data_IF_588264189939
#
_entry.id   IF_588264189939
#
_cell.length_a   1.000
_cell.length_b   1.000
_cell.length_c   1.000
_cell.angle_alpha   90.00
_cell.angle_beta   90.00
_cell.angle_gamma   90.00
#
_symmetry.space_group_name_H-M   'P 1'
#
loop_
_entity.id
_entity.type
_entity.pdbx_description
1 polymer ?
#
# COMPACT_ATOMS: atom_id res chain seq x y z
N UNK A 1 1.69 -61.78 41.05
CA UNK A 1 2.02 -60.05 40.88
C UNK A 1 1.55 -60.05 39.71
N UNK A 2 0.79 -59.18 39.26
CA UNK A 2 0.85 -58.97 37.81
C UNK A 2 0.65 -57.24 37.41
N UNK A 3 1.99 -56.97 36.73
CA UNK A 3 2.25 -55.57 36.30
C UNK A 3 1.01 -54.95 34.73
N UNK A 4 0.73 -53.97 35.73
CA UNK A 4 -0.27 -53.52 34.53
C UNK A 4 0.88 -52.13 34.17
N UNK A 5 0.63 -52.12 32.59
CA UNK A 5 1.58 -51.71 31.17
C UNK A 5 0.74 -49.98 31.12
N UNK A 6 1.07 -49.02 31.68
CA UNK A 6 0.61 -48.19 31.36
C UNK A 6 1.21 -47.11 29.82
N UNK A 7 0.53 -47.85 28.73
CA UNK A 7 0.77 -47.22 27.54
C UNK A 7 0.58 -45.60 27.79
N UNK A 8 1.49 -44.51 28.04
CA UNK A 8 1.30 -42.98 27.92
C UNK A 8 1.09 -42.85 25.78
N UNK A 9 -0.58 -42.02 25.66
CA UNK A 9 -0.36 -41.92 23.93
C UNK A 9 -0.07 -40.52 24.09
N UNK A 10 1.01 -39.71 23.66
CA UNK A 10 1.44 -38.80 23.12
C UNK A 10 0.73 -37.99 21.87
N UNK A 11 0.34 -37.20 22.25
CA UNK A 11 -0.50 -36.58 21.31
C UNK A 11 0.19 -35.39 20.48
N UNK A 12 0.52 -35.55 19.32
CA UNK A 12 1.49 -35.09 18.65
C UNK A 12 0.28 -33.35 17.76
N UNK A 13 0.54 -32.72 18.59
CA UNK A 13 -0.27 -31.35 18.21
C UNK A 13 0.07 -30.18 16.87
N UNK A 14 0.22 -30.93 15.71
CA UNK A 14 0.49 -30.64 14.25
C UNK A 14 -0.12 -28.96 14.37
N UNK A 15 0.82 -27.96 14.69
CA UNK A 15 0.90 -26.92 14.48
C UNK A 15 0.99 -26.85 12.74
N UNK A 16 0.05 -26.26 11.93
CA UNK A 16 -0.72 -25.97 10.66
C UNK A 16 0.50 -24.92 10.24
N UNK A 17 1.48 -24.46 10.35
CA UNK A 17 1.77 -23.16 9.92
C UNK A 17 1.13 -22.96 7.92
N UNK A 18 -0.25 -21.72 8.62
CA UNK A 18 -0.68 -21.26 7.13
C UNK A 18 0.08 -20.45 6.48
N UNK A 19 0.88 -21.01 5.50
CA UNK A 19 1.44 -19.86 4.80
C UNK A 19 0.83 -18.30 4.48
N UNK A 20 1.26 -17.48 5.53
CA UNK A 20 0.24 -16.34 4.80
C UNK A 20 1.27 -15.92 3.12
N UNK A 21 0.12 -16.17 2.47
CA UNK A 21 0.49 -15.66 0.94
C UNK A 21 1.11 -14.34 1.01
N UNK A 22 2.66 -13.89 1.13
CA UNK A 22 2.70 -12.83 0.70
C UNK A 22 2.74 -12.57 -0.45
N UNK A 23 2.14 -11.49 -1.18
CA UNK A 23 2.76 -10.94 -2.30
C UNK A 23 3.81 -10.99 -3.14
N UNK A 24 3.58 -12.25 -3.64
CA UNK A 24 4.76 -12.36 -4.74
C UNK A 24 5.74 -11.06 -5.30
N UNK A 25 6.94 -10.67 -4.47
CA UNK A 25 7.63 -10.01 -4.86
C UNK A 25 7.67 -10.26 -6.31
N UNK A 26 7.65 -9.03 -6.87
CA UNK A 26 7.72 -8.97 -8.85
C UNK A 26 9.22 -9.10 -8.59
N UNK A 27 9.47 -10.08 -9.41
CA UNK A 27 11.39 -10.44 -9.66
C UNK A 27 12.14 -8.94 -10.61
N UNK A 28 13.08 -8.70 -9.81
CA UNK A 28 13.43 -7.59 -10.45
C UNK A 28 14.60 -6.58 -9.26
N UNK A 29 15.32 -5.79 -9.80
CA UNK A 29 16.54 -5.19 -9.48
C UNK A 29 16.03 -4.17 -8.16
N UNK A 30 14.67 -3.43 -8.72
CA UNK A 30 14.33 -2.87 -7.98
C UNK A 30 12.40 -3.36 -7.62
N UNK A 31 12.35 -4.23 -6.90
CA UNK A 31 11.17 -4.68 -6.46
C UNK A 31 9.98 -3.78 -5.92
N UNK A 32 11.24 -2.84 -5.12
CA UNK A 32 10.15 -1.85 -4.27
C UNK A 32 9.22 -0.36 -5.19
N UNK A 33 9.90 -0.40 -5.98
CA UNK A 33 9.31 0.68 -6.94
C UNK A 33 7.86 -0.08 -7.21
N UNK A 34 7.93 -1.49 -7.86
CA UNK A 34 6.77 -1.57 -8.28
C UNK A 34 5.47 -2.17 -7.52
N UNK A 35 6.07 -1.97 -6.26
CA UNK A 35 5.37 -2.56 -5.12
C UNK A 35 4.33 -1.25 -4.93
N UNK A 36 5.42 0.01 -4.46
CA UNK A 36 4.71 1.79 -4.10
C UNK A 36 4.10 1.97 -5.47
N UNK A 37 3.94 1.86 -6.92
CA UNK A 37 3.36 2.21 -8.04
C UNK A 37 1.98 1.54 -7.62
N UNK A 38 2.14 -0.03 -7.36
CA UNK A 38 0.57 -0.59 -7.34
C UNK A 38 -0.11 -0.65 -6.24
N UNK A 39 0.50 -0.13 -5.21
CA UNK A 39 -0.15 0.56 -4.15
C UNK A 39 -1.03 2.13 -4.66
N UNK A 40 -0.14 2.76 -4.84
CA UNK A 40 -0.54 4.27 -5.12
C UNK A 40 -1.51 3.70 -6.11
N UNK A 41 -1.84 2.99 -7.65
CA UNK A 41 -2.47 3.11 -8.01
C UNK A 41 -3.61 1.97 -7.90
N UNK A 42 -3.66 1.74 -6.70
CA UNK A 42 -5.14 1.19 -5.57
C UNK A 42 -5.33 2.29 -5.06
N UNK A 43 -4.52 2.88 -4.52
CA UNK A 43 -5.21 4.14 -3.60
C UNK A 43 -6.10 5.55 -4.71
N UNK A 44 -5.43 5.63 -5.68
CA UNK A 44 -5.88 6.30 -6.59
C UNK A 44 -7.19 5.75 -6.91
N UNK A 45 -7.48 4.48 -7.21
CA UNK A 45 -8.66 4.13 -7.66
C UNK A 45 -9.85 3.96 -6.28
N UNK A 46 -9.38 4.24 -5.45
CA UNK A 46 -10.46 4.39 -4.17
C UNK A 46 -10.45 5.74 -4.07
N UNK A 47 -9.50 6.52 -4.18
CA UNK A 47 -10.11 8.06 -3.93
C UNK A 47 -11.10 8.68 -5.05
N UNK A 48 -11.36 7.36 -6.33
CA UNK A 48 -12.11 8.11 -7.08
C UNK A 48 -13.49 7.68 -7.02
N UNK A 49 -13.81 6.78 -6.14
CA UNK A 49 -15.58 6.70 -4.93
C UNK A 49 -15.86 8.32 -4.85
N UNK A 50 -16.96 8.37 -5.62
CA UNK A 50 -17.81 9.61 -5.15
C UNK A 50 -18.10 9.42 -4.08
N UNK A 51 -17.91 10.87 -2.94
CA UNK A 51 -18.72 10.94 -2.02
C UNK A 51 -19.54 12.25 -1.68
N UNK A 52 -19.21 12.83 -0.14
CA UNK A 52 -19.77 14.21 -0.11
C UNK A 52 -18.86 15.23 -0.76
N UNK A 53 -19.26 16.14 -1.49
CA UNK A 53 -19.01 17.56 -2.84
C UNK A 53 -17.66 18.07 -2.01
N UNK A 54 -17.43 18.42 -0.53
CA UNK A 54 -16.20 18.47 0.13
C UNK A 54 -15.27 17.72 0.09
N UNK A 55 -15.31 16.69 0.51
CA UNK A 55 -14.51 15.22 0.51
C UNK A 55 -14.29 14.90 -0.72
N UNK A 56 -15.20 14.60 -1.59
CA UNK A 56 -14.48 14.10 -3.38
C UNK A 56 -13.49 15.54 -3.55
N UNK A 57 -13.92 16.52 -3.52
CA UNK A 57 -12.71 17.39 -4.21
C UNK A 57 -11.45 17.67 -3.46
N UNK A 58 -11.22 17.12 -1.96
CA UNK A 58 -10.33 16.66 -1.30
C UNK A 58 -9.99 15.67 -1.72
N UNK A 59 -10.36 14.29 -1.99
CA UNK A 59 -9.81 13.33 -2.70
C UNK A 59 -9.34 13.06 -3.93
N UNK A 60 -10.08 13.79 -5.26
CA UNK A 60 -9.58 14.31 -6.35
C UNK A 60 -8.45 14.35 -6.68
N UNK A 61 -8.35 15.98 -5.82
CA UNK A 61 -6.35 16.51 -5.43
C UNK A 61 -5.60 15.62 -5.19
N UNK A 62 -6.09 14.90 -3.84
CA UNK A 62 -5.03 13.59 -3.06
C UNK A 62 -4.86 12.52 -4.99
N UNK A 63 -5.72 11.97 -5.55
CA UNK A 63 -5.70 11.40 -6.87
C UNK A 63 -4.61 11.96 -7.58
N UNK A 64 -4.72 13.52 -8.03
CA UNK A 64 -3.79 14.18 -8.64
C UNK A 64 -2.27 14.18 -8.38
N UNK A 65 -2.01 14.22 -6.99
CA UNK A 65 -1.11 14.01 -6.70
C UNK A 65 -0.85 12.34 -6.54
N UNK A 66 -0.83 11.56 -6.20
CA UNK A 66 -0.61 10.28 -6.83
C UNK A 66 -0.71 10.10 -7.95
N UNK A 67 -1.03 10.53 -8.83
CA UNK A 67 -0.64 10.35 -10.55
C UNK A 67 0.48 11.00 -10.63
N UNK A 68 0.86 11.78 -9.85
CA UNK A 68 2.10 12.50 -10.28
C UNK A 68 3.24 11.81 -9.41
N UNK A 69 2.86 11.01 -8.43
CA UNK A 69 4.01 10.44 -7.94
C UNK A 69 4.28 9.23 -8.60
N UNK A 70 3.35 8.78 -8.89
CA UNK A 70 3.54 6.97 -10.10
C UNK A 70 4.46 7.64 -11.34
N UNK A 71 4.27 8.84 -11.75
CA UNK A 71 4.98 9.21 -13.18
C UNK A 71 6.32 9.53 -12.49
N UNK A 72 6.89 10.32 -11.76
CA UNK A 72 8.20 10.34 -10.77
C UNK A 72 8.53 8.66 -10.60
N UNK A 73 7.87 7.96 -9.86
CA UNK A 73 8.04 6.28 -10.01
C UNK A 73 8.83 5.99 -11.23
N UNK A 74 7.68 5.78 -12.28
CA UNK A 74 7.99 5.25 -13.61
C UNK A 74 9.12 5.84 -14.22
N UNK A 75 9.23 7.13 -14.08
CA UNK A 75 10.61 7.62 -14.98
C UNK A 75 12.15 6.88 -13.75
N UNK A 76 12.10 6.79 -12.61
CA UNK A 76 13.08 5.68 -11.87
C UNK A 76 13.18 4.31 -12.53
N UNK A 77 12.25 3.67 -12.69
CA UNK A 77 12.06 2.63 -12.91
C UNK A 77 12.20 1.97 -14.30
N UNK A 78 11.86 3.13 -15.35
CA UNK A 78 12.65 2.98 -17.22
C UNK A 78 13.81 2.87 -16.72
N UNK A 79 14.84 3.57 -15.91
CA UNK A 79 16.13 3.61 -15.64
C UNK A 79 16.68 1.82 -15.41
N UNK A 80 15.79 1.17 -15.19
CA UNK A 80 16.16 -0.10 -15.05
C UNK A 80 15.21 -1.05 -15.59
N UNK A 81 14.50 -0.73 -16.59
CA UNK A 81 14.16 -1.64 -17.71
C UNK A 81 13.33 -1.99 -17.48
N UNK A 82 11.89 -1.90 -16.43
CA UNK A 82 10.96 -2.57 -15.60
C UNK A 82 9.61 -2.72 -16.74
N UNK A 83 8.67 -3.97 -16.64
CA UNK A 83 7.44 -3.87 -17.12
C UNK A 83 6.72 -3.30 -16.34
N UNK A 84 5.44 -2.54 -16.81
CA UNK A 84 5.00 -1.54 -16.06
C UNK A 84 3.72 -2.13 -16.01
N UNK A 85 3.00 -3.09 -16.55
CA UNK A 85 1.76 -3.22 -17.07
C UNK A 85 1.29 -4.08 -16.09
N UNK A 86 1.37 -4.21 -14.63
CA UNK A 86 0.46 -4.85 -13.33
C UNK A 86 -0.49 -3.71 -13.36
N UNK A 87 -1.36 -4.53 -13.04
CA UNK A 87 -3.06 -4.08 -12.71
C UNK A 87 -3.68 -4.86 -11.94
N UNK A 88 -3.57 -4.65 -10.50
CA UNK A 88 -3.81 -4.90 -9.15
C UNK A 88 -5.30 -5.13 -9.47
N UNK A 89 -5.94 -6.35 -8.77
CA UNK A 89 -7.38 -6.49 -8.24
C UNK A 89 -8.12 -5.76 -7.96
N UNK A 90 -8.68 -5.00 -7.29
CA UNK A 90 -9.30 -3.45 -6.54
C UNK A 90 -10.50 -4.22 -6.23
N UNK A 91 -10.80 -4.29 -4.83
CA UNK A 91 -12.18 -4.39 -4.15
C UNK A 91 -12.33 -3.09 -3.56
N UNK A 92 -13.83 -2.66 -4.20
CA UNK A 92 -14.22 -1.16 -3.96
C UNK A 92 -15.59 -0.88 -3.47
N UNK A 93 -16.00 -2.66 -2.17
CA UNK A 93 -16.75 -2.06 -2.15
C UNK A 93 -16.67 -2.22 -0.29
N UNK A 94 -15.37 -1.30 0.13
CA UNK A 94 -15.33 -1.15 1.41
C UNK A 94 -16.07 -0.30 2.25
N UNK A 95 -16.43 -0.10 2.91
CA UNK A 95 -17.32 0.63 3.92
C UNK A 95 -16.63 1.80 3.76
N UNK A 96 -17.55 3.06 4.10
CA UNK A 96 -16.34 4.17 4.06
C UNK A 96 -15.20 4.37 4.70
N UNK A 97 -15.03 4.25 6.15
CA UNK A 97 -13.96 4.31 6.56
C UNK A 97 -13.18 3.38 6.57
N UNK A 98 -13.73 1.78 6.23
CA UNK A 98 -12.63 0.69 5.82
C UNK A 98 -11.98 1.41 4.18
N UNK A 99 -12.25 1.97 3.74
CA UNK A 99 -12.18 2.64 2.48
C UNK A 99 -10.62 3.98 2.29
N UNK A 100 -11.35 4.53 3.40
CA UNK A 100 -10.50 5.74 3.82
C UNK A 100 -9.08 4.77 4.51
N UNK A 101 -9.29 4.38 5.77
CA UNK A 101 -7.98 3.80 5.66
C UNK A 101 -6.98 2.70 5.03
N UNK A 102 -7.65 2.24 4.45
CA UNK A 102 -6.95 0.97 3.18
C UNK A 102 -6.52 2.40 2.39
N UNK A 103 -7.13 3.34 2.10
CA UNK A 103 -6.03 4.66 0.74
C UNK A 103 -4.97 5.23 1.71
N UNK A 104 -5.24 5.13 3.11
CA UNK A 104 -4.07 5.76 4.25
C UNK A 104 -2.66 5.44 4.25
N UNK A 105 -2.90 3.59 4.37
CA UNK A 105 -2.16 2.20 4.70
C UNK A 105 -1.48 2.21 3.59
N UNK A 106 -1.87 2.41 2.01
CA UNK A 106 -1.07 2.02 0.59
C UNK A 106 -0.23 3.19 0.23
N UNK A 107 -0.92 4.66 1.06
CA UNK A 107 0.44 5.52 0.43
C UNK A 107 1.33 5.70 1.76
N UNK A 108 1.05 5.09 2.82
CA UNK A 108 2.02 4.65 3.58
C UNK A 108 3.19 3.74 3.67
N UNK A 109 2.31 2.64 3.07
CA UNK A 109 3.09 1.58 2.62
C UNK A 109 4.09 2.00 0.89
N UNK A 110 3.48 2.91 0.17
CA UNK A 110 4.20 3.00 -0.94
C UNK A 110 5.36 3.93 -0.53
N UNK A 111 5.95 4.62 0.86
CA UNK A 111 6.16 5.52 1.46
C UNK A 111 7.32 4.94 1.89
N UNK A 112 7.14 3.73 2.14
CA UNK A 112 7.63 2.76 3.11
C UNK A 112 9.05 2.05 2.03
N UNK A 113 8.08 1.55 0.69
CA UNK A 113 8.95 1.03 -0.39
C UNK A 113 9.79 1.77 -0.73
N UNK A 114 9.23 2.93 -1.11
CA UNK A 114 10.51 3.79 -1.99
C UNK A 114 12.09 4.13 -1.10
N UNK A 115 11.33 3.71 0.36
CA UNK A 115 12.79 4.37 1.25
C UNK A 115 13.45 2.89 1.26
N UNK A 116 13.20 1.99 0.61
CA UNK A 116 14.07 0.63 0.76
C UNK A 116 15.22 0.40 -0.31
N UNK A 117 14.44 1.82 -1.22
CA UNK A 117 15.50 1.28 -2.69
C UNK A 117 16.64 1.83 -2.56
N UNK A 118 18.18 1.05 -3.29
CA UNK A 118 19.37 1.66 -3.22
C UNK A 118 19.14 2.51 -4.21
N UNK A 119 19.22 3.57 -4.48
CA UNK A 119 19.40 4.32 -5.53
C UNK A 119 20.84 4.62 -6.11
N UNK A 120 20.89 4.79 -7.56
CA UNK A 120 21.14 5.19 -8.33
C UNK A 120 21.21 7.06 -8.23
N UNK A 121 22.39 7.75 -8.24
CA UNK A 121 22.34 9.20 -7.59
C UNK A 121 21.60 9.85 -8.95
N UNK A 122 21.29 9.53 -10.13
CA UNK A 122 20.14 9.77 -11.05
C UNK A 122 18.56 9.56 -10.63
N UNK A 123 18.24 8.69 -10.15
CA UNK A 123 16.89 8.27 -9.59
C UNK A 123 16.64 8.91 -8.43
N UNK A 124 17.55 9.68 -7.72
CA UNK A 124 17.44 10.52 -6.24
C UNK A 124 16.57 11.31 -6.67
N UNK A 125 16.45 12.13 -7.34
CA UNK A 125 16.07 13.27 -7.82
C UNK A 125 14.20 12.99 -7.76
N UNK A 126 14.37 11.99 -8.68
CA UNK A 126 12.85 11.30 -8.66
C UNK A 126 12.23 10.62 -7.33
N UNK A 127 13.07 10.15 -6.86
CA UNK A 127 12.20 9.56 -5.91
C UNK A 127 12.25 10.72 -4.60
N UNK A 128 12.76 11.79 -4.36
CA UNK A 128 12.48 12.57 -3.46
C UNK A 128 11.57 13.54 -3.87
N UNK A 129 10.71 14.06 -5.20
CA UNK A 129 9.68 14.32 -5.77
C UNK A 129 8.37 13.20 -5.65
N UNK A 130 9.08 11.63 -5.71
CA UNK A 130 7.55 10.76 -5.39
C UNK A 130 7.10 11.15 -3.92
N UNK A 131 8.42 11.12 -2.89
CA UNK A 131 7.82 11.44 -1.36
C UNK A 131 7.02 12.50 -1.07
N UNK A 132 7.13 13.81 -2.02
CA UNK A 132 6.71 14.88 -1.78
C UNK A 132 5.31 14.85 -2.34
N UNK A 133 4.89 14.08 -3.49
CA UNK A 133 3.86 13.97 -3.73
C UNK A 133 2.64 12.90 -3.08
N UNK A 134 3.72 12.09 -2.69
CA UNK A 134 2.73 10.87 -1.56
C UNK A 134 2.21 11.85 -0.04
N UNK A 135 3.45 12.33 0.08
CA UNK A 135 3.43 13.17 1.51
C UNK A 135 1.92 14.89 0.95
N UNK A 136 1.67 14.90 0.26
CA UNK A 136 0.88 15.93 -0.47
C UNK A 136 -0.38 15.23 -0.41
N UNK A 137 -0.48 14.09 -1.27
CA UNK A 137 -1.89 13.36 -1.13
C UNK A 137 -1.99 12.80 0.20
N UNK A 138 -1.43 12.59 1.42
CA UNK A 138 -1.85 12.34 2.78
C UNK A 138 -2.63 13.29 3.27
N UNK A 139 -1.86 15.11 2.85
CA UNK A 139 -2.48 15.64 3.54
C UNK A 139 -4.23 16.13 2.98
N UNK A 140 -3.95 16.04 1.68
CA UNK A 140 -5.45 16.03 1.28
C UNK A 140 -6.36 14.99 1.44
N UNK A 141 -5.91 13.50 2.06
CA UNK A 141 -6.89 12.48 2.56
C UNK A 141 -6.85 13.08 4.02
N UNK A 142 -6.12 13.13 4.81
CA UNK A 142 -6.11 13.65 6.29
C UNK A 142 -7.60 15.09 6.14
N UNK A 143 -7.64 16.33 5.50
CA UNK A 143 -8.50 17.20 5.51
C UNK A 143 -9.85 16.49 4.48
N UNK A 144 -9.74 15.54 3.91
CA UNK A 144 -10.82 14.75 3.41
C UNK A 144 -11.81 13.84 4.88
N UNK A 145 -10.70 13.68 5.29
CA UNK A 145 -11.19 12.37 6.74
C UNK A 145 -11.78 13.76 7.97
N UNK A 146 -11.11 14.56 7.85
CA UNK A 146 -11.60 15.86 8.83
C UNK A 146 -13.09 16.44 8.77
N UNK A 147 -13.59 16.43 7.72
CA UNK A 147 -14.72 16.63 7.00
C UNK A 147 -15.43 15.45 7.25
N UNK A 148 -15.17 14.54 7.36
CA UNK A 148 -16.35 13.50 7.84
C UNK A 148 -16.14 12.76 9.21
N UNK A 149 -14.98 13.70 10.16
CA UNK A 149 -14.83 13.45 11.21
C UNK A 149 -14.27 12.02 11.54
N UNK A 150 -13.32 11.89 11.07
CA UNK A 150 -13.06 10.33 11.36
C UNK A 150 -11.46 10.00 11.31
N UNK A 151 -10.94 11.55 10.73
CA UNK A 151 -9.49 11.11 10.94
C UNK A 151 -8.66 10.99 12.64
N UNK A 152 -9.07 11.00 13.36
CA UNK A 152 -8.75 10.10 14.73
C UNK A 152 -8.79 8.72 14.53
N UNK A 153 -9.56 8.03 14.25
CA UNK A 153 -9.62 6.69 13.34
C UNK A 153 -8.66 6.05 12.60
N UNK A 154 -8.12 6.93 12.04
CA UNK A 154 -7.25 6.79 10.88
C UNK A 154 -5.45 7.27 11.41
N UNK A 155 -5.57 7.76 12.85
CA UNK A 155 -3.87 7.71 13.31
C UNK A 155 -3.26 8.46 12.33
N UNK A 156 -4.00 10.15 12.34
CA UNK A 156 -3.61 11.84 11.42
C UNK A 156 -2.68 12.20 12.96
#
# INVERSE_FOLDING_TARGET
>A
MKLKTIALSMCAVAVALVPSAGIADTPGRHPAYLHARTDLRTAQFLMRVHDEPNVTRHLDRAAEEVEAAIHEIDRAAVLDAKDLEDHPRIDTRLPRNGRFRKIVDLLRSSRRDLSREEDNGRARGWRDEAYRHIDASLEHVHRAAVDLRIDHDLGF
#
